data_IF_676686201941
#
_entry.id   IF_676686201941
#
_cell.length_a   1.000
_cell.length_b   1.000
_cell.length_c   1.000
_cell.angle_alpha   90.00
_cell.angle_beta   90.00
_cell.angle_gamma   90.00
#
_symmetry.space_group_name_H-M   'P 1'
#
loop_
_entity.id
_entity.type
_entity.pdbx_description
1 polymer ?
#
# COMPACT_ATOMS: atom_id res chain seq x y z
N UNK A 1 10.21 21.67 -5.19
CA UNK A 1 11.47 20.95 -4.54
C UNK A 1 10.97 19.60 -4.82
N UNK A 2 11.92 18.54 -5.06
CA UNK A 2 11.95 17.39 -5.21
C UNK A 2 10.98 16.13 -4.11
N UNK A 3 11.26 17.01 -2.75
CA UNK A 3 10.62 16.54 -1.82
C UNK A 3 8.66 16.75 -2.16
N UNK A 4 8.40 18.16 -2.74
CA UNK A 4 6.85 18.53 -2.71
C UNK A 4 6.41 17.46 -4.03
N UNK A 5 7.29 17.11 -4.84
CA UNK A 5 6.94 16.36 -5.82
C UNK A 5 6.60 14.61 -5.36
N UNK A 6 7.83 14.49 -4.08
CA UNK A 6 6.96 12.99 -3.84
C UNK A 6 6.14 12.97 -2.34
N UNK A 7 5.73 14.18 -2.04
CA UNK A 7 4.42 14.80 -1.61
C UNK A 7 3.61 14.49 -2.33
N UNK A 8 3.57 15.01 -2.91
CA UNK A 8 2.30 14.88 -4.01
C UNK A 8 1.45 13.72 -4.57
N UNK A 9 2.83 12.86 -5.38
CA UNK A 9 2.77 11.51 -5.92
C UNK A 9 2.06 10.65 -5.08
N UNK A 10 2.58 10.88 -3.48
CA UNK A 10 2.32 10.14 -2.44
C UNK A 10 1.13 10.00 -1.86
N UNK A 11 0.73 11.14 -1.44
CA UNK A 11 -0.82 11.51 -0.86
C UNK A 11 -1.90 10.97 -2.22
N UNK A 12 -1.65 11.23 -3.42
CA UNK A 12 -2.71 10.39 -4.53
C UNK A 12 -2.46 9.10 -4.44
N UNK A 13 -0.99 8.20 -4.60
CA UNK A 13 -1.17 6.89 -4.01
C UNK A 13 -1.94 6.19 -3.28
N UNK A 14 -1.34 7.23 -1.72
CA UNK A 14 -2.51 6.64 -0.56
C UNK A 14 -3.85 6.83 -0.74
N UNK A 15 -4.61 8.01 -1.63
CA UNK A 15 -5.92 8.18 -1.97
C UNK A 15 -5.96 7.43 -3.07
N UNK A 16 -5.49 6.71 -3.92
CA UNK A 16 -5.67 5.35 -4.91
C UNK A 16 -5.71 4.03 -4.01
N UNK A 17 -4.74 3.79 -3.33
CA UNK A 17 -5.18 2.63 -2.27
C UNK A 17 -6.06 2.81 -1.32
N UNK A 18 -6.25 3.71 -0.65
CA UNK A 18 -8.00 3.65 -0.24
C UNK A 18 -9.43 3.60 -1.43
N UNK A 19 -9.16 4.36 -2.44
CA UNK A 19 -10.32 3.79 -3.46
C UNK A 19 -10.31 2.52 -3.54
N UNK A 20 -9.20 1.76 -3.85
CA UNK A 20 -8.98 0.46 -4.32
C UNK A 20 -9.62 -0.40 -3.30
N UNK A 21 -9.16 -0.21 -2.30
CA UNK A 21 -9.59 -1.34 -1.26
C UNK A 21 -11.07 -0.99 -0.67
N UNK A 22 -11.68 -0.19 -1.20
CA UNK A 22 -12.96 0.45 -0.96
C UNK A 22 -13.97 -0.70 -1.94
N UNK A 23 -13.32 -0.72 -3.50
CA UNK A 23 -13.45 -0.73 -4.80
C UNK A 23 -13.39 -2.71 -4.50
N UNK A 24 -12.93 -3.17 -3.69
CA UNK A 24 -13.14 -4.96 -3.23
C UNK A 24 -14.57 -5.40 -2.95
N UNK A 25 -14.88 -5.97 -3.66
CA UNK A 25 -16.50 -6.48 -2.98
C UNK A 25 -16.33 -7.47 -1.85
N UNK A 26 -17.24 -7.67 -1.37
CA UNK A 26 -16.74 -8.39 0.04
C UNK A 26 -17.07 -9.95 -0.76
N UNK A 27 -17.34 -10.41 -1.82
CA UNK A 27 -17.44 -11.32 -2.73
C UNK A 27 -16.32 -12.06 -2.80
N UNK A 28 -15.64 -11.18 -2.91
CA UNK A 28 -13.90 -11.35 -3.33
C UNK A 28 -13.25 -11.47 -2.21
N UNK A 29 -13.12 -10.99 -1.32
CA UNK A 29 -12.83 -10.94 -0.31
C UNK A 29 -11.45 -12.02 0.01
N UNK A 30 -12.42 -13.48 0.40
CA UNK A 30 -11.65 -14.74 0.47
C UNK A 30 -11.65 -15.52 -1.32
N UNK A 31 -11.92 -14.59 -2.04
CA UNK A 31 -12.01 -15.05 -3.60
C UNK A 31 -10.37 -15.93 -3.87
N UNK A 32 -9.99 -16.57 -3.96
CA UNK A 32 -8.50 -16.94 -4.64
C UNK A 32 -7.87 -17.07 -5.75
N UNK A 33 -6.87 -15.88 -5.98
CA UNK A 33 -6.38 -16.42 -7.56
C UNK A 33 -4.83 -16.71 -7.06
N UNK A 34 -4.70 -17.41 -8.13
CA UNK A 34 -3.38 -18.25 -7.85
C UNK A 34 -2.91 -19.15 -6.59
N UNK A 35 -4.51 -19.58 -6.06
CA UNK A 35 -4.33 -20.01 -4.93
C UNK A 35 -4.20 -19.06 -3.59
N UNK A 36 -3.65 -18.01 -3.96
CA UNK A 36 -4.04 -17.02 -2.52
C UNK A 36 -5.12 -16.10 -2.70
N UNK A 37 -5.85 -15.59 -1.38
CA UNK A 37 -7.10 -14.82 -1.24
C UNK A 37 -6.79 -13.32 -1.67
N UNK A 38 -7.69 -13.19 -1.91
CA UNK A 38 -7.60 -11.39 -2.31
C UNK A 38 -6.91 -10.33 -1.10
N UNK A 39 -7.29 -11.00 0.05
CA UNK A 39 -7.25 -9.97 1.39
C UNK A 39 -5.30 -10.36 1.78
N UNK A 40 -4.72 -11.24 1.62
CA UNK A 40 -3.49 -11.68 1.00
C UNK A 40 -2.64 -10.76 0.31
N UNK A 41 -2.82 -10.99 -0.64
CA UNK A 41 -2.69 -9.88 -2.05
C UNK A 41 -2.50 -7.96 -1.12
N UNK A 42 -3.91 -7.69 -0.52
CA UNK A 42 -3.58 -6.79 0.07
C UNK A 42 -3.01 -6.72 1.14
N UNK A 43 -2.71 -7.05 1.68
CA UNK A 43 -2.29 -7.21 3.32
C UNK A 43 -0.61 -6.92 3.14
N UNK A 44 0.27 -8.06 2.24
CA UNK A 44 1.03 -8.15 1.48
C UNK A 44 1.76 -6.51 0.97
N UNK A 45 0.85 -6.17 -0.03
CA UNK A 45 0.90 -4.59 -0.20
C UNK A 45 1.17 -3.66 0.94
N UNK A 46 0.11 -3.42 1.50
CA UNK A 46 0.51 -2.88 2.92
C UNK A 46 1.50 -2.86 4.15
N UNK A 47 1.73 -4.58 3.91
CA UNK A 47 3.32 -4.54 5.09
C UNK A 47 4.46 -3.81 4.02
N UNK A 48 4.28 -4.21 3.35
CA UNK A 48 5.30 -3.73 2.23
C UNK A 48 5.38 -2.18 1.91
N UNK A 49 4.74 -1.41 2.22
CA UNK A 49 4.23 0.12 2.55
C UNK A 49 5.18 0.08 4.06
N UNK A 50 4.82 -0.57 5.23
CA UNK A 50 4.79 0.26 6.36
C UNK A 50 6.36 -0.69 6.20
N UNK A 51 6.67 -1.64 5.70
CA UNK A 51 8.36 -1.95 6.34
C UNK A 51 9.14 -1.13 5.43
N UNK A 52 9.16 -1.19 4.50
CA UNK A 52 10.02 -0.63 3.35
C UNK A 52 10.30 0.86 3.24
N UNK A 53 8.83 1.74 3.42
CA UNK A 53 9.24 2.82 2.64
C UNK A 53 9.92 3.97 3.54
N UNK A 54 9.84 4.04 4.38
CA UNK A 54 10.93 4.92 5.78
C UNK A 54 12.10 4.15 5.77
N UNK A 55 12.13 3.00 6.51
CA UNK A 55 13.35 2.45 7.22
C UNK A 55 13.40 1.13 6.97
N UNK A 56 13.62 -0.21 6.40
CA UNK A 56 13.51 -1.19 6.68
C UNK A 56 14.80 -2.15 7.69
N UNK A 57 15.38 -1.12 8.21
CA UNK A 57 16.25 -1.41 9.20
C UNK A 57 15.99 -0.98 10.42
N UNK A 58 14.74 -0.67 10.91
CA UNK A 58 14.36 0.06 12.05
C UNK A 58 14.04 -1.01 12.98
N UNK A 59 14.91 -1.31 13.96
CA UNK A 59 15.18 -1.92 14.60
C UNK A 59 13.68 -2.32 16.54
N UNK A 60 13.27 -0.77 15.83
CA UNK A 60 12.10 -0.17 16.95
C UNK A 60 10.77 -0.64 16.18
N UNK A 61 10.81 -1.46 14.80
CA UNK A 61 9.81 -1.50 13.87
C UNK A 61 9.06 -2.71 14.53
N UNK A 62 7.56 -2.47 14.80
CA UNK A 62 6.58 -3.62 15.38
C UNK A 62 5.69 -3.90 14.79
N UNK A 63 5.90 -5.80 14.64
CA UNK A 63 4.35 -6.52 13.28
C UNK A 63 3.29 -5.87 13.57
N UNK A 64 1.99 -5.63 12.67
CA UNK A 64 0.80 -5.55 13.37
C UNK A 64 0.56 -6.90 14.01
N UNK A 65 -0.37 -6.65 15.24
CA UNK A 65 -1.01 -7.79 16.35
C UNK A 65 -1.52 -8.84 15.80
N UNK A 66 -2.03 -9.33 14.57
CA UNK A 66 -2.20 -10.45 13.42
C UNK A 66 -1.84 -10.51 12.98
N UNK A 67 -0.14 -10.29 12.44
CA UNK A 67 0.56 -10.60 11.71
C UNK A 67 1.40 -12.12 11.93
N UNK A 68 1.44 -13.01 11.50
CA UNK A 68 2.27 -14.10 11.04
C UNK A 68 3.44 -14.49 10.50
N UNK A 69 4.44 -14.42 10.17
CA UNK A 69 5.70 -15.43 9.73
C UNK A 69 5.39 -15.01 8.24
N UNK A 70 4.44 -16.29 7.53
CA UNK A 70 4.41 -16.09 6.45
C UNK A 70 3.57 -15.24 5.69
N UNK A 71 2.62 -14.77 6.67
CA UNK A 71 1.41 -13.81 5.76
C UNK A 71 1.40 -12.79 4.94
N UNK A 72 2.48 -12.36 4.78
CA UNK A 72 3.34 -11.66 3.99
C UNK A 72 4.05 -12.30 2.80
N UNK A 73 4.32 -13.55 2.89
CA UNK A 73 4.14 -13.91 1.86
C UNK A 73 4.12 -14.85 0.94
N UNK A 74 3.74 -14.11 -0.55
CA UNK A 74 2.59 -14.73 -1.56
C UNK A 74 3.35 -15.77 -2.45
N UNK A 75 4.29 -16.56 -1.66
CA UNK A 75 4.72 -17.74 -2.15
C UNK A 75 4.11 -19.16 -1.41
N UNK A 76 3.58 -18.70 -0.20
CA UNK A 76 3.07 -19.36 0.91
C UNK A 76 1.41 -19.38 1.40
N UNK A 77 0.73 -20.63 0.78
CA UNK A 77 -0.53 -20.55 0.71
C UNK A 77 -1.14 -19.98 2.06
N UNK A 78 -1.84 -19.53 3.02
CA UNK A 78 -2.06 -19.26 4.30
C UNK A 78 -2.61 -20.37 4.65
N UNK A 79 -2.36 -21.17 6.26
CA UNK A 79 -3.34 -21.89 6.43
C UNK A 79 -3.91 -20.74 8.07
N UNK A 80 -3.70 -20.00 8.25
CA UNK A 80 -4.63 -19.36 9.01
C UNK A 80 -5.83 -18.45 8.86
N UNK A 81 -6.17 -18.08 10.05
CA UNK A 81 -7.86 -16.99 10.00
C UNK A 81 -7.19 -16.10 8.61
N UNK A 82 -8.56 -15.72 8.05
CA UNK A 82 -8.73 -14.74 7.08
C UNK A 82 -8.60 -13.37 7.86
N UNK A 83 -7.89 -12.39 7.60
CA UNK A 83 -7.93 -10.93 7.70
C UNK A 83 -9.34 -10.45 7.36
N UNK A 84 -9.95 -10.02 8.47
CA UNK A 84 -10.95 -8.78 8.21
C UNK A 84 -10.94 -7.53 7.36
N UNK A 85 -12.10 -7.49 6.68
CA UNK A 85 -12.06 -5.77 6.17
C UNK A 85 -11.20 -4.52 6.76
N UNK A 86 -12.21 -4.80 8.25
CA UNK A 86 -11.78 -3.43 9.37
C UNK A 86 -10.17 -3.71 10.27
N UNK A 87 -9.98 -4.84 9.55
CA UNK A 87 -8.79 -4.99 10.38
C UNK A 87 -7.34 -4.45 9.47
N UNK A 88 -7.64 -4.47 7.88
CA UNK A 88 -6.44 -4.04 6.99
C UNK A 88 -7.06 -2.68 6.81
N UNK A 89 -7.89 -1.91 6.81
CA UNK A 89 -8.56 -0.45 6.75
C UNK A 89 -7.61 -0.09 7.93
N UNK A 90 -8.28 -0.30 8.98
CA UNK A 90 -7.54 0.61 10.60
C UNK A 90 -5.74 0.24 10.46
N UNK A 91 -5.40 -1.00 10.31
CA UNK A 91 -3.70 -1.20 8.96
C UNK A 91 -3.66 0.28 8.53
N UNK A 92 -4.48 0.10 7.62
CA UNK A 92 -3.84 1.11 6.47
C UNK A 92 -3.93 2.82 6.65
N UNK A 93 -4.65 2.86 7.70
CA UNK A 93 -4.68 4.10 8.33
C UNK A 93 -3.84 4.59 8.84
N UNK A 94 -3.13 3.73 10.07
CA UNK A 94 -2.25 3.58 10.36
C UNK A 94 -0.71 3.60 9.53
N UNK A 95 -0.77 2.78 8.44
CA UNK A 95 0.57 3.31 7.67
C UNK A 95 0.45 4.17 7.26
N UNK A 96 -0.84 4.63 6.70
CA UNK A 96 -1.18 6.03 5.83
C UNK A 96 -0.52 7.36 6.73
N UNK A 97 -1.18 7.63 7.92
CA UNK A 97 -0.76 8.66 8.73
C UNK A 97 0.72 8.24 9.02
N UNK A 98 1.37 7.23 9.15
CA UNK A 98 3.17 7.34 9.29
C UNK A 98 3.76 7.88 7.95
N UNK A 99 3.27 7.26 6.95
CA UNK A 99 3.62 8.06 5.84
C UNK A 99 3.70 9.29 5.56
N UNK A 100 2.58 9.98 6.06
CA UNK A 100 1.72 11.08 5.55
C UNK A 100 2.86 12.25 5.99
N UNK A 101 2.75 11.71 7.59
CA UNK A 101 4.02 12.55 8.44
C UNK A 101 5.52 12.75 8.29
N UNK A 102 5.69 11.44 7.96
CA UNK A 102 6.95 11.37 7.16
C UNK A 102 7.59 12.30 5.75
N UNK A 103 6.81 12.02 4.71
CA UNK A 103 6.94 12.72 3.26
C UNK A 103 6.67 14.26 3.87
N UNK A 104 6.00 14.67 5.08
CA UNK A 104 5.83 16.07 5.59
C UNK A 104 6.76 16.71 6.37
N UNK A 105 7.90 15.88 6.48
CA UNK A 105 8.94 16.24 7.11
C UNK A 105 10.22 16.43 6.47
N UNK A 106 9.82 15.56 5.69
CA UNK A 106 11.22 15.36 4.56
C UNK A 106 11.60 16.83 3.80
N UNK A 107 12.92 16.68 4.13
CA UNK A 107 13.90 17.76 3.42
C UNK A 107 14.72 17.28 2.00
N UNK A 108 14.79 18.21 0.69
CA UNK A 108 15.31 17.68 -0.14
C UNK A 108 16.89 17.41 0.41
N UNK A 109 17.60 18.03 1.07
CA UNK A 109 19.02 17.43 1.50
C UNK A 109 19.08 16.42 2.24
N UNK A 110 18.30 15.79 2.38
CA UNK A 110 17.68 14.25 3.41
C UNK A 110 17.63 13.09 2.54
N UNK A 111 17.13 13.38 1.52
CA UNK A 111 17.02 12.16 -0.02
C UNK A 111 18.22 11.57 -0.14
N UNK A 112 19.25 11.96 -0.31
CA UNK A 112 20.32 11.05 -0.03
C UNK A 112 21.04 10.33 0.67
N UNK A 113 20.37 10.87 2.24
CA UNK A 113 20.94 10.53 3.44
C UNK A 113 20.37 9.19 3.42
N UNK A 114 20.87 8.21 4.14
CA UNK A 114 20.55 6.39 4.74
C UNK A 114 20.02 6.59 6.49
N UNK A 115 19.10 6.29 6.29
CA UNK A 115 18.56 6.24 7.66
C UNK A 115 18.92 4.85 8.12
N UNK A 116 18.77 5.56 9.28
CA UNK A 116 19.80 4.71 10.52
C UNK A 116 20.03 3.01 10.60
N UNK A 117 21.05 2.38 10.22
CA UNK A 117 21.56 0.54 9.82
C UNK A 117 21.08 0.29 8.34
N UNK A 118 20.26 1.25 7.54
CA UNK A 118 20.34 0.95 6.39
C UNK A 118 21.32 1.50 5.47
N UNK A 119 21.79 0.80 4.22
CA UNK A 119 22.84 1.08 3.29
C UNK A 119 21.23 1.62 2.10
N UNK A 120 20.44 1.72 1.73
CA UNK A 120 19.87 2.37 1.08
C UNK A 120 19.21 4.12 0.93
N UNK A 121 19.79 4.79 0.43
CA UNK A 121 19.45 6.42 0.80
C UNK A 121 17.87 6.46 0.99
N UNK A 122 16.77 7.14 1.48
CA UNK A 122 15.63 7.57 1.34
C UNK A 122 15.03 7.38 0.00
N UNK A 123 15.59 8.27 -0.93
CA UNK A 123 15.34 8.64 -2.21
C UNK A 123 14.82 7.04 -3.12
N UNK A 124 16.39 6.46 -2.43
CA UNK A 124 15.58 4.90 -3.31
C UNK A 124 14.88 4.22 -2.71
N UNK A 125 14.86 4.20 -1.26
CA UNK A 125 13.42 3.26 -0.49
C UNK A 125 12.33 3.92 -1.12
N UNK A 126 11.80 5.34 -1.21
CA UNK A 126 10.74 5.86 -1.86
C UNK A 126 10.59 5.04 -3.09
N UNK A 127 11.21 5.34 -4.01
CA UNK A 127 11.22 5.10 -5.73
C UNK A 127 11.10 3.61 -5.51
N UNK A 128 12.10 2.61 -4.88
CA UNK A 128 11.81 1.33 -5.07
C UNK A 128 10.81 1.28 -4.22
N UNK A 129 9.86 1.55 -3.57
CA UNK A 129 8.39 0.91 -2.78
C UNK A 129 7.42 1.85 -3.81
N UNK A 130 7.63 3.37 -3.92
CA UNK A 130 6.74 3.09 -5.34
C UNK A 130 6.59 1.97 -6.45
N UNK A 131 7.36 1.56 -6.97
CA UNK A 131 7.70 0.40 -8.21
C UNK A 131 6.59 -0.64 -7.71
N UNK A 132 7.45 -0.96 -6.34
CA UNK A 132 6.44 -2.14 -5.47
C UNK A 132 5.20 -2.07 -5.41
N UNK A 133 4.61 -1.32 -4.77
CA UNK A 133 3.05 -0.79 -4.17
C UNK A 133 2.55 -0.68 -5.17
N UNK A 134 2.84 0.05 -6.58
CA UNK A 134 2.18 0.27 -7.70
C UNK A 134 2.10 -1.25 -8.43
N UNK A 135 3.03 -2.22 -8.20
CA UNK A 135 2.86 -3.55 -9.29
C UNK A 135 1.73 -4.34 -8.55
N UNK A 136 1.89 -4.21 -7.07
CA UNK A 136 0.85 -4.95 -6.08
C UNK A 136 -0.63 -4.65 -6.26
N UNK A 137 -0.66 -3.08 -6.39
CA UNK A 137 -1.58 -2.28 -6.74
C UNK A 137 -2.53 -3.14 -8.23
N UNK A 138 -1.70 -2.83 -8.95
CA UNK A 138 -1.96 -3.15 -10.41
C UNK A 138 -2.79 -4.95 -10.48
N UNK A 139 -1.93 -5.61 -9.75
CA UNK A 139 -2.44 -7.14 -9.92
C UNK A 139 -3.68 -6.85 -9.28
N UNK A 140 -4.28 -6.36 -7.86
CA UNK A 140 -5.30 -6.18 -7.31
C UNK A 140 -6.41 -5.54 -8.63
N UNK A 141 -6.58 -4.46 -9.12
CA UNK A 141 -6.72 -4.14 -9.91
C UNK A 141 -7.19 -4.73 -11.00
N UNK A 142 -6.72 -6.03 -11.57
CA UNK A 142 -6.82 -6.56 -12.50
C UNK A 142 -7.74 -7.74 -12.32
N UNK A 143 -7.66 -7.72 -10.91
CA UNK A 143 -8.80 -9.28 -10.30
C UNK A 143 -10.03 -8.73 -9.92
N UNK A 144 -9.99 -7.24 -9.91
CA UNK A 144 -11.40 -6.84 -9.62
C UNK A 144 -12.11 -6.40 -10.89
N UNK A 145 -11.50 -5.69 -12.46
CA UNK A 145 -11.74 -5.79 -13.41
C UNK A 145 -12.41 -7.28 -13.94
N UNK A 146 -11.30 -8.33 -13.98
CA UNK A 146 -11.61 -9.72 -14.41
C UNK A 146 -13.43 -9.88 -13.97
N UNK A 147 -13.19 -9.71 -12.46
CA UNK A 147 -14.50 -10.20 -11.80
C UNK A 147 -15.48 -9.59 -11.95
N UNK A 148 -15.68 -8.06 -12.33
CA UNK A 148 -16.53 -6.95 -11.89
C UNK A 148 -17.33 -6.42 -13.18
N UNK A 149 -16.33 -6.23 -14.19
CA UNK A 149 -15.83 -5.36 -15.44
C UNK A 149 -16.05 -3.56 -15.11
N UNK A 150 -15.51 -4.00 -13.83
CA UNK A 150 -15.43 -2.43 -13.20
C UNK A 150 -13.85 -1.72 -13.07
N UNK A 151 -14.22 -0.56 -13.32
CA UNK A 151 -12.33 0.15 -13.29
C UNK A 151 -12.54 0.74 -12.00
N UNK A 152 -11.73 0.33 -10.85
CA UNK A 152 -11.74 1.23 -9.87
C UNK A 152 -10.82 2.39 -10.48
N UNK A 153 -11.07 3.78 -9.75
CA UNK A 153 -10.45 5.34 -10.18
C UNK A 153 -9.80 5.11 -10.11
N UNK A 154 -8.46 5.98 -11.00
CA UNK A 154 -6.76 6.45 -10.81
C UNK A 154 -6.90 7.95 -11.02
N UNK A 155 -6.39 8.39 -9.79
CA UNK A 155 -6.12 10.02 -10.21
C UNK A 155 -4.97 10.38 -10.98
N UNK A 156 -3.78 9.15 -11.85
CA UNK A 156 -3.38 9.42 -12.71
C UNK A 156 -2.34 11.26 -12.09
N UNK A 157 -1.39 11.75 -13.58
CA UNK A 157 -0.47 12.80 -12.86
C UNK A 157 -0.90 13.97 -12.12
N UNK A 158 -2.44 14.27 -13.11
CA UNK A 158 -2.92 15.52 -12.94
C UNK A 158 -4.86 15.84 -12.51
N UNK A 159 -5.14 14.26 -12.41
CA UNK A 159 -6.39 14.11 -11.96
C UNK A 159 -6.84 15.13 -10.61
N UNK A 160 -8.17 15.65 -10.83
CA UNK A 160 -8.60 16.37 -9.61
C UNK A 160 -9.10 14.91 -8.87
N UNK A 161 -9.71 15.09 -7.25
CA UNK A 161 -10.10 14.22 -6.20
C UNK A 161 -11.51 14.48 -6.84
N UNK A 162 -12.08 13.03 -6.68
CA UNK A 162 -13.10 12.82 -6.86
C UNK A 162 -14.39 13.50 -5.67
N UNK A 163 -15.39 14.14 -6.40
CA UNK A 163 -16.51 14.63 -4.86
C UNK A 163 -17.02 14.17 -4.28
N UNK A 164 -17.40 12.88 -5.19
CA UNK A 164 -17.77 11.73 -4.96
C UNK A 164 -17.84 11.13 -3.59
N UNK A 165 -18.35 10.26 -2.50
CA UNK A 165 -18.30 9.55 -2.08
C UNK A 165 -17.30 8.39 -2.63
N UNK A 166 -16.77 7.56 -1.70
CA UNK A 166 -15.92 6.38 -2.51
C UNK A 166 -16.88 5.34 -2.25
N UNK A 167 -16.95 4.15 -3.02
CA UNK A 167 -15.94 3.89 -3.65
C UNK A 167 -16.14 4.46 -5.49
N UNK A 168 -14.90 4.76 -6.10
CA UNK A 168 -14.90 5.21 -7.35
C UNK A 168 -14.44 4.34 -8.17
N UNK A 169 -15.36 4.35 -9.26
CA UNK A 169 -14.79 4.36 -10.66
C UNK A 169 -15.11 4.88 -11.67
N UNK A 170 -14.78 4.43 -12.84
CA UNK A 170 -14.72 4.75 -14.08
C UNK A 170 -16.37 4.53 -15.12
#
# INVERSE_FOLDING_TARGET
MLCDDIRYLTERALWETENLMKCIPDELWNKRYDGLPMWKYLYHTLYSMDRWYINPCDSTYQNPVFHTDTMADLNVIPTDEALTREQLESYFDQIKHKIEQYVEALEDQELDQKPEGCDMSRFRLILGQFRHWHRHMGVIYGFIVEDTGKWPYVLNMCGEYPQDPMPNYY
#
